data_IF_707890811093
#
_entry.id   IF_707890811093
#
_cell.length_a   1.000
_cell.length_b   1.000
_cell.length_c   1.000
_cell.angle_alpha   90.00
_cell.angle_beta   90.00
_cell.angle_gamma   90.00
#
_symmetry.space_group_name_H-M   'P 1'
#
loop_
_entity.id
_entity.type
_entity.pdbx_description
1 polymer ?
#
# COMPACT_ATOMS: atom_id res chain seq x y z
N UNK A 1 7.77 1.87 -0.64
CA UNK A 1 6.48 1.49 -1.22
C UNK A 1 5.93 2.93 -0.89
N UNK A 2 5.25 3.53 -1.57
CA UNK A 2 4.59 5.08 -1.07
C UNK A 2 2.87 4.34 -2.10
N UNK A 3 2.16 4.54 -0.91
CA UNK A 3 0.87 4.57 -1.24
C UNK A 3 -0.20 6.32 -1.20
N UNK A 4 -0.67 5.76 -2.24
CA UNK A 4 -1.25 7.07 -2.76
C UNK A 4 -2.70 6.62 -4.13
N UNK A 5 -3.20 7.69 -3.43
CA UNK A 5 -4.68 7.47 -4.38
C UNK A 5 -5.37 6.56 -3.99
N UNK A 6 -5.93 5.58 -4.89
CA UNK A 6 -7.05 4.51 -4.78
C UNK A 6 -5.86 3.17 -3.91
N UNK A 7 -4.98 3.26 -3.85
CA UNK A 7 -3.90 2.11 -3.05
C UNK A 7 -4.10 2.65 -1.67
N UNK A 8 -4.19 3.73 -1.33
CA UNK A 8 -4.48 4.17 0.31
C UNK A 8 -5.63 3.33 1.38
N UNK A 9 -6.62 3.41 0.54
CA UNK A 9 -7.92 3.03 1.37
C UNK A 9 -7.82 1.45 1.54
N UNK A 10 -7.57 0.87 0.97
CA UNK A 10 -6.85 -0.57 1.28
C UNK A 10 -5.48 -1.06 3.09
N UNK A 11 -5.11 0.21 2.97
CA UNK A 11 -4.20 0.49 4.32
C UNK A 11 -4.56 1.11 5.46
N UNK A 12 -6.09 1.45 5.37
CA UNK A 12 -6.83 2.62 6.69
C UNK A 12 -7.40 0.77 7.09
N UNK A 13 -7.14 1.23 8.82
CA UNK A 13 -7.94 0.19 9.30
C UNK A 13 -9.77 0.34 9.14
N UNK A 14 -10.36 -0.61 9.43
CA UNK A 14 -11.51 -0.67 9.17
C UNK A 14 -12.41 -0.41 8.19
N UNK A 15 -11.32 -0.55 6.98
CA UNK A 15 -11.66 -0.24 5.48
C UNK A 15 -11.57 -1.91 5.15
N UNK A 16 -12.04 -2.05 3.72
CA UNK A 16 -11.71 -3.32 3.29
C UNK A 16 -10.46 -3.81 2.62
N UNK A 17 -9.79 -5.01 3.05
CA UNK A 17 -8.26 -5.08 2.90
C UNK A 17 -8.35 -6.18 1.28
N UNK A 18 -9.37 -6.66 0.77
CA UNK A 18 -9.17 -7.14 -0.38
C UNK A 18 -9.97 -6.39 -1.73
N UNK A 19 -8.97 -6.55 -2.52
CA UNK A 19 -9.34 -5.87 -3.84
C UNK A 19 -10.45 -6.98 -4.46
N UNK A 20 -10.78 -6.07 -5.10
CA UNK A 20 -11.85 -6.74 -6.31
C UNK A 20 -11.03 -7.86 -7.06
N UNK A 21 -11.72 -9.20 -7.63
CA UNK A 21 -10.96 -9.83 -8.44
C UNK A 21 -11.31 -9.05 -9.78
N UNK A 22 -10.41 -7.81 -10.19
CA UNK A 22 -10.64 -7.67 -12.04
C UNK A 22 -10.08 -8.54 -12.95
N UNK A 23 -10.68 -8.39 -13.87
CA UNK A 23 -10.56 -9.22 -15.15
C UNK A 23 -9.95 -10.42 -15.37
N UNK A 24 -9.66 -11.04 -16.09
CA UNK A 24 -9.27 -12.79 -16.02
C UNK A 24 -8.32 -13.11 -15.52
N UNK A 25 -7.20 -12.61 -15.17
CA UNK A 25 -6.25 -12.79 -14.55
C UNK A 25 -6.41 -12.40 -12.87
N UNK A 26 -7.17 -11.57 -12.06
CA UNK A 26 -8.10 -11.94 -11.32
C UNK A 26 -8.64 -13.27 -10.87
N UNK A 27 -9.55 -13.07 -11.80
CA UNK A 27 -10.59 -14.72 -11.29
C UNK A 27 -9.61 -15.35 -11.55
N UNK A 28 -8.29 -15.46 -12.21
CA UNK A 28 -7.53 -16.96 -12.30
C UNK A 28 -6.79 -16.66 -11.21
N UNK A 29 -6.57 -15.67 -10.22
CA UNK A 29 -5.57 -15.67 -8.72
C UNK A 29 -7.11 -16.34 -7.76
N UNK A 30 -8.02 -16.05 -7.94
CA UNK A 30 -8.92 -16.72 -6.94
C UNK A 30 -9.43 -17.66 -7.06
N UNK A 31 -9.34 -18.36 -7.70
CA UNK A 31 -9.34 -20.02 -8.83
C UNK A 31 -8.37 -20.58 -8.06
N UNK A 32 -6.99 -20.03 -8.17
CA UNK A 32 -5.90 -20.85 -7.71
C UNK A 32 -5.14 -20.78 -6.12
N UNK A 33 -6.38 -19.99 -5.70
CA UNK A 33 -6.19 -19.98 -4.19
C UNK A 33 -4.75 -18.41 -4.00
N UNK A 34 -4.24 -17.93 -5.08
CA UNK A 34 -3.42 -16.85 -4.81
C UNK A 34 -3.62 -15.67 -2.78
N UNK A 35 -2.59 -15.95 -2.27
CA UNK A 35 -2.23 -14.82 -1.30
C UNK A 35 -2.79 -13.29 -1.64
N UNK A 36 -4.01 -12.76 -0.77
CA UNK A 36 -4.36 -11.62 -1.17
C UNK A 36 -3.46 -10.40 -0.94
N UNK A 37 -3.19 -9.71 -1.84
CA UNK A 37 -2.19 -8.81 -1.85
C UNK A 37 -1.62 -7.97 -0.88
N UNK A 38 -2.41 -8.31 0.29
CA UNK A 38 -2.50 -7.05 1.62
C UNK A 38 -1.60 -8.37 2.36
N UNK A 39 -1.66 -10.04 2.39
CA UNK A 39 -0.71 -10.43 2.75
C UNK A 39 0.57 -10.27 2.34
N UNK A 40 0.40 -10.65 1.17
CA UNK A 40 2.10 -10.39 0.30
C UNK A 40 2.78 -9.11 1.16
N UNK A 41 2.52 -7.91 0.68
CA UNK A 41 2.59 -6.45 1.92
C UNK A 41 3.40 -7.08 3.09
N UNK A 42 2.16 -7.99 4.10
CA UNK A 42 2.58 -8.16 5.36
C UNK A 42 4.20 -8.68 5.36
N UNK A 43 4.15 -9.77 4.66
CA UNK A 43 5.09 -10.40 4.79
C UNK A 43 6.20 -9.61 4.25
N UNK A 44 6.54 -9.02 2.96
CA UNK A 44 7.69 -8.08 2.52
C UNK A 44 7.59 -7.24 3.58
N UNK A 45 7.12 -6.85 4.91
CA UNK A 45 7.56 -6.00 5.98
C UNK A 45 7.81 -6.81 6.97
N UNK A 46 7.78 -7.85 7.46
CA UNK A 46 7.96 -8.94 8.31
C UNK A 46 9.05 -9.84 7.92
N UNK A 47 9.36 -9.91 6.67
CA UNK A 47 10.43 -10.86 6.69
C UNK A 47 11.55 -10.27 5.97
N UNK A 48 11.07 -8.73 5.33
CA UNK A 48 11.91 -8.40 4.56
C UNK A 48 12.57 -7.01 5.26
N UNK A 49 12.66 -6.01 4.68
CA UNK A 49 13.31 -4.68 4.76
C UNK A 49 12.36 -3.85 3.61
N UNK A 50 10.99 -3.94 3.49
CA UNK A 50 10.16 -3.21 2.86
C UNK A 50 9.61 -2.21 3.94
N UNK A 51 9.65 -1.17 3.21
CA UNK A 51 8.99 0.08 4.11
C UNK A 51 7.65 0.68 3.06
N UNK A 52 6.29 0.71 3.79
CA UNK A 52 5.24 1.24 3.52
C UNK A 52 4.91 2.55 3.50
N UNK A 53 5.22 3.83 3.17
CA UNK A 53 4.51 4.78 3.35
C UNK A 53 3.12 5.23 2.69
N UNK A 54 2.08 5.77 3.76
CA UNK A 54 1.33 6.33 3.54
C UNK A 54 1.76 7.85 2.94
N UNK A 55 1.22 8.57 1.28
CA UNK A 55 0.91 9.32 0.66
C UNK A 55 0.29 10.86 2.07
N UNK A 56 1.00 11.73 2.38
CA UNK A 56 0.07 12.61 3.40
C UNK A 56 -0.63 13.31 2.79
N UNK A 57 -0.94 13.58 1.52
CA UNK A 57 -2.09 14.35 0.88
C UNK A 57 -2.92 13.49 0.77
N UNK A 58 -3.06 12.08 0.37
CA UNK A 58 -4.19 11.25 0.39
C UNK A 58 -4.94 11.25 1.97
N UNK A 59 -4.28 10.79 2.98
CA UNK A 59 -4.61 11.10 4.43
C UNK A 59 -4.85 12.27 4.49
N UNK A 60 -4.99 13.47 4.42
CA UNK A 60 -6.14 14.61 4.30
C UNK A 60 -6.81 15.19 3.39
N UNK A 61 -7.07 14.36 1.86
CA UNK A 61 -8.14 14.45 1.33
C UNK A 61 -9.29 13.08 1.98
N UNK A 62 -8.80 12.21 2.79
CA UNK A 62 -10.01 11.11 2.91
C UNK A 62 -9.86 11.25 4.35
N UNK A 63 -9.36 12.38 5.57
CA UNK A 63 -9.32 12.22 6.62
C UNK A 63 -8.92 11.58 7.67
N UNK A 64 -8.10 10.68 6.96
CA UNK A 64 -7.42 9.32 8.25
C UNK A 64 -6.48 10.35 8.96
N UNK A 65 -6.20 9.94 10.25
CA UNK A 65 -5.32 10.27 11.03
C UNK A 65 -4.01 9.23 11.08
N UNK A 66 -2.95 8.89 11.34
CA UNK A 66 -1.71 8.28 11.68
C UNK A 66 -2.38 7.09 12.13
N UNK A 67 -2.47 7.00 13.83
CA UNK A 67 -3.57 5.94 14.62
C UNK A 67 -4.56 5.27 13.36
N UNK A 68 -5.05 5.54 12.63
CA UNK A 68 -6.35 4.76 11.62
C UNK A 68 -5.41 4.26 10.64
N UNK A 69 -4.44 4.32 10.24
CA UNK A 69 -2.96 3.51 10.00
C UNK A 69 -3.03 1.59 9.96
N UNK A 70 -2.81 0.84 8.85
CA UNK A 70 -2.11 -0.02 9.50
C UNK A 70 -1.30 -0.47 9.55
N UNK A 71 -1.06 -1.30 10.73
CA UNK A 71 0.20 -1.55 11.47
C UNK A 71 1.52 -1.66 10.56
N UNK A 72 1.43 -2.37 9.14
CA UNK A 72 2.63 -2.67 8.58
C UNK A 72 2.78 -1.20 7.30
N UNK A 73 1.90 0.28 8.06
CA UNK A 73 2.18 1.26 7.42
C UNK A 73 3.00 2.02 8.47
N UNK A 74 4.38 2.29 7.49
CA UNK A 74 5.67 3.18 8.22
C UNK A 74 5.26 4.30 9.06
N UNK A 75 4.26 5.12 8.36
CA UNK A 75 3.39 6.57 9.15
C UNK A 75 3.39 7.05 7.62
N UNK A 76 3.10 8.67 7.30
CA UNK A 76 2.65 9.52 6.52
C UNK A 76 4.25 10.19 5.90
N UNK A 77 3.99 9.88 4.59
CA UNK A 77 5.11 10.73 3.87
C UNK A 77 5.04 11.48 2.51
N UNK A 78 5.33 12.82 1.90
CA UNK A 78 5.43 13.71 1.34
C UNK A 78 6.37 13.16 -0.24
N UNK A 79 5.09 13.35 -1.11
CA UNK A 79 5.74 12.75 -2.35
C UNK A 79 7.08 13.34 -2.75
N UNK A 80 7.79 14.62 -2.31
CA UNK A 80 8.73 15.49 -2.62
C UNK A 80 9.54 14.70 -2.25
N UNK A 81 9.51 14.06 -0.61
CA UNK A 81 10.64 13.77 0.40
C UNK A 81 10.90 12.11 0.04
N UNK A 82 9.79 11.63 -0.43
CA UNK A 82 9.73 9.94 -1.20
C UNK A 82 10.53 10.11 -2.14
N UNK A 83 10.73 10.86 -3.32
CA UNK A 83 11.78 11.62 -4.74
C UNK A 83 13.21 11.41 -4.06
N UNK A 84 13.25 12.41 -2.97
CA UNK A 84 14.52 12.62 -2.44
C UNK A 84 15.30 11.63 -2.44
N UNK A 85 14.13 10.12 -1.16
CA UNK A 85 14.89 9.11 -1.24
C UNK A 85 15.17 8.11 -2.26
N UNK A 86 14.17 8.28 -3.02
CA UNK A 86 14.30 7.39 -4.44
C UNK A 86 15.32 7.67 -4.95
N UNK A 87 16.27 8.89 -5.16
CA UNK A 87 17.27 9.36 -5.77
C UNK A 87 18.41 8.36 -5.87
N UNK A 88 18.90 8.08 -7.08
CA UNK A 88 19.54 6.76 -7.77
C UNK A 88 19.22 5.59 -7.27
N UNK A 89 17.74 5.40 -7.29
CA UNK A 89 17.34 4.64 -7.69
C UNK A 89 16.20 4.38 -8.73
N UNK A 90 16.04 3.02 -9.05
CA UNK A 90 14.45 2.37 -9.86
C UNK A 90 13.35 2.76 -9.58
N UNK A 91 12.48 4.45 -10.17
CA UNK A 91 11.19 3.85 -9.57
C UNK A 91 10.05 3.27 -10.46
N UNK A 92 9.38 2.58 -9.85
CA UNK A 92 7.99 2.04 -10.57
C UNK A 92 6.72 2.57 -10.38
N UNK A 93 5.80 2.60 -11.18
CA UNK A 93 4.70 3.28 -10.78
C UNK A 93 3.39 2.35 -11.55
N UNK A 94 2.11 1.93 -11.08
CA UNK A 94 1.63 1.44 -11.53
C UNK A 94 -0.01 2.00 -11.02
#
# INVERSE_FOLDING_TARGET
MFLSMNAFPYFVKGHAKEAPAESAVGQAMERHQVPPFFQIFEQAVELGDAKIWACSMAMDVLGVKEDGLESIVAGPMGLTKFFSDAEGSTVLTF
#
